data_IF_279973895390
#
_entry.id   IF_279973895390
#
_cell.length_a   1.000
_cell.length_b   1.000
_cell.length_c   1.000
_cell.angle_alpha   90.00
_cell.angle_beta   90.00
_cell.angle_gamma   90.00
#
_symmetry.space_group_name_H-M   'P 1'
#
loop_
_entity.id
_entity.type
_entity.pdbx_description
1 polymer ?
#
# COMPACT_ATOMS: atom_id res chain seq x y z
N UNK A 1 34.84 21.62 32.40
CA UNK A 1 32.66 22.40 31.30
C UNK A 1 32.81 21.25 30.61
N UNK A 2 31.55 20.66 31.26
CA UNK A 2 31.14 19.83 30.78
C UNK A 2 30.26 19.82 29.49
N UNK A 3 30.05 19.95 28.04
CA UNK A 3 29.21 19.80 26.92
C UNK A 3 27.76 19.11 27.09
N UNK A 4 27.08 19.54 26.99
CA UNK A 4 25.69 18.88 27.51
C UNK A 4 25.23 18.85 26.01
N UNK A 5 25.32 17.55 25.42
CA UNK A 5 24.82 16.87 24.35
C UNK A 5 23.04 17.05 24.85
N UNK A 6 22.60 18.29 23.59
CA UNK A 6 21.34 18.20 24.16
C UNK A 6 20.53 16.89 22.97
N UNK A 7 20.03 16.32 23.55
CA UNK A 7 18.98 15.51 22.88
C UNK A 7 17.75 16.30 22.16
N UNK A 8 17.85 16.28 20.69
CA UNK A 8 16.55 17.12 20.68
C UNK A 8 15.29 15.83 20.32
N UNK A 9 14.62 16.52 21.67
CA UNK A 9 13.17 15.81 21.84
C UNK A 9 12.27 15.81 19.91
N UNK A 10 12.18 14.94 19.49
CA UNK A 10 10.95 15.15 18.34
C UNK A 10 9.86 15.16 18.88
N UNK A 11 8.70 15.89 18.20
CA UNK A 11 7.51 15.80 18.96
C UNK A 11 7.32 14.99 18.96
N UNK A 12 7.01 14.06 20.13
CA UNK A 12 5.92 12.75 19.78
C UNK A 12 4.20 13.11 19.84
N UNK A 13 4.39 12.18 18.49
CA UNK A 13 3.09 12.50 17.72
C UNK A 13 2.43 11.18 18.76
N UNK A 14 1.10 11.93 19.18
CA UNK A 14 0.24 10.70 20.27
C UNK A 14 -0.46 9.76 19.26
N UNK A 15 -0.25 8.41 20.24
CA UNK A 15 -0.49 7.26 19.82
C UNK A 15 -2.07 7.17 19.17
N UNK A 16 -1.94 7.18 17.85
CA UNK A 16 -2.87 7.21 17.62
C UNK A 16 -3.17 5.72 16.61
N UNK A 17 -3.89 4.88 17.05
CA UNK A 17 -3.45 3.39 16.28
C UNK A 17 -3.72 3.55 15.09
N UNK A 18 -3.61 4.40 14.29
CA UNK A 18 -4.07 4.20 13.08
C UNK A 18 -3.10 5.73 12.52
N UNK A 19 -2.69 4.96 11.21
CA UNK A 19 -1.90 6.07 10.19
C UNK A 19 -2.92 7.09 9.41
N UNK A 20 -2.93 8.68 9.62
CA UNK A 20 -3.48 9.48 9.12
C UNK A 20 -2.78 9.94 7.45
N UNK A 21 -3.31 11.05 7.02
CA UNK A 21 -2.31 11.16 5.53
C UNK A 21 -1.31 12.27 5.99
N UNK A 22 -0.83 12.73 6.76
CA UNK A 22 -0.12 13.39 7.83
C UNK A 22 1.00 12.99 7.72
N UNK A 23 0.59 11.86 8.64
CA UNK A 23 1.60 11.08 9.06
C UNK A 23 2.33 9.71 8.01
N UNK A 24 1.60 9.46 7.28
CA UNK A 24 1.68 8.51 5.86
C UNK A 24 2.94 9.73 5.15
N UNK A 25 2.42 10.66 4.82
CA UNK A 25 3.60 12.23 4.05
C UNK A 25 5.08 11.95 4.75
N UNK A 26 4.63 12.43 6.73
CA UNK A 26 5.74 11.85 7.38
C UNK A 26 6.63 11.47 7.13
N UNK A 27 5.93 10.02 7.60
CA UNK A 27 6.63 8.57 7.14
C UNK A 27 7.33 8.21 5.90
N UNK A 28 7.09 8.83 4.85
CA UNK A 28 7.35 8.83 2.91
C UNK A 28 9.15 9.65 3.13
N UNK A 29 8.90 11.10 3.95
CA UNK A 29 9.83 11.69 4.00
C UNK A 29 10.91 11.60 4.81
N UNK A 30 10.42 10.97 6.46
CA UNK A 30 11.55 10.61 7.06
C UNK A 30 12.60 9.50 6.08
N UNK A 31 11.92 8.25 5.71
CA UNK A 31 12.24 7.34 4.77
C UNK A 31 13.18 7.78 3.94
N UNK A 32 12.92 8.23 2.78
CA UNK A 32 12.84 9.01 1.63
C UNK A 32 12.13 7.98 0.96
N UNK A 33 11.17 7.17 0.94
CA UNK A 33 11.06 6.25 -0.23
C UNK A 33 9.53 6.02 0.23
N UNK A 34 8.50 5.09 -1.13
CA UNK A 34 7.34 5.66 -1.11
C UNK A 34 6.63 3.62 -1.08
N UNK A 35 8.08 3.03 -0.69
CA UNK A 35 7.59 1.56 -1.22
C UNK A 35 6.43 1.00 -0.24
N UNK A 36 5.38 -0.06 -0.81
CA UNK A 36 5.03 -1.08 -0.07
C UNK A 36 5.56 -2.53 -0.07
N UNK A 37 5.91 -2.88 0.60
CA UNK A 37 6.20 -4.62 0.55
C UNK A 37 4.80 -5.01 0.72
N UNK A 38 4.37 -5.99 -0.54
CA UNK A 38 3.56 -6.76 -0.31
C UNK A 38 3.83 -8.12 0.05
N UNK A 39 2.53 -8.79 1.07
CA UNK A 39 2.85 -10.16 2.28
C UNK A 39 2.20 -11.52 0.80
N UNK A 40 2.48 -11.52 -0.12
CA UNK A 40 1.55 -12.62 -1.02
C UNK A 40 1.92 -13.59 -0.40
N UNK A 41 2.17 -14.03 0.64
CA UNK A 41 2.68 -15.26 1.15
C UNK A 41 2.12 -16.45 0.83
N UNK A 42 2.89 -17.43 -0.48
CA UNK A 42 2.12 -18.51 -0.53
C UNK A 42 2.96 -19.63 -0.24
N UNK A 43 2.37 -20.60 0.75
CA UNK A 43 2.94 -21.81 1.36
C UNK A 43 4.14 -22.77 0.84
N UNK A 44 3.49 -22.38 -0.55
CA UNK A 44 4.07 -23.40 -1.51
C UNK A 44 5.52 -22.69 -1.85
N UNK A 45 5.45 -21.96 -1.52
CA UNK A 45 7.02 -20.94 -2.49
C UNK A 45 7.50 -20.33 -1.13
N UNK A 46 7.76 -20.39 0.30
CA UNK A 46 8.83 -20.17 1.12
C UNK A 46 9.24 -21.47 1.52
N UNK A 47 10.94 -20.92 1.76
CA UNK A 47 11.85 -21.91 2.19
C UNK A 47 11.26 -23.30 2.78
N UNK A 48 11.99 -24.18 2.81
CA UNK A 48 11.81 -25.27 3.05
C UNK A 48 11.94 -25.68 4.79
N UNK A 49 12.73 -25.05 5.16
CA UNK A 49 12.96 -24.81 6.64
C UNK A 49 12.06 -24.67 7.10
N UNK A 50 11.70 -23.60 6.74
CA UNK A 50 10.24 -22.78 7.46
C UNK A 50 9.03 -23.74 7.96
N UNK A 51 9.07 -25.04 7.42
CA UNK A 51 7.85 -25.48 6.70
C UNK A 51 7.08 -26.45 8.49
N UNK A 52 8.63 -26.37 9.32
CA UNK A 52 8.31 -26.82 10.57
C UNK A 52 8.04 -26.22 11.63
N UNK A 53 8.34 -24.92 11.10
CA UNK A 53 7.52 -24.16 12.48
C UNK A 53 5.46 -24.38 12.55
N UNK A 54 5.12 -24.00 13.61
CA UNK A 54 3.55 -24.21 13.58
C UNK A 54 3.22 -23.48 12.86
N UNK A 55 3.37 -21.75 12.37
CA UNK A 55 2.55 -21.21 11.21
C UNK A 55 4.05 -20.70 10.19
N UNK A 56 4.04 -21.41 9.81
CA UNK A 56 5.37 -21.07 8.72
C UNK A 56 5.03 -19.53 8.45
N UNK A 57 3.93 -19.71 7.69
CA UNK A 57 3.59 -18.02 6.69
C UNK A 57 3.58 -16.74 7.73
N UNK A 58 2.95 -17.19 9.09
CA UNK A 58 3.46 -16.28 9.80
C UNK A 58 5.14 -16.03 10.30
N UNK A 59 5.68 -17.04 10.74
CA UNK A 59 6.91 -17.12 10.67
C UNK A 59 7.96 -16.35 9.42
N UNK A 60 7.60 -16.78 8.25
CA UNK A 60 8.07 -16.04 6.97
C UNK A 60 7.58 -14.64 7.24
N UNK A 61 6.80 -14.39 7.46
CA UNK A 61 6.02 -12.64 6.94
C UNK A 61 7.22 -12.12 8.45
N UNK A 62 6.94 -12.68 9.64
CA UNK A 62 8.01 -12.02 10.13
C UNK A 62 9.23 -11.76 9.97
N UNK A 63 9.86 -12.53 9.75
CA UNK A 63 11.34 -12.41 8.93
C UNK A 63 11.72 -11.38 7.92
N UNK A 64 10.26 -11.73 6.84
CA UNK A 64 10.19 -10.08 5.72
C UNK A 64 10.00 -9.04 6.85
N UNK A 65 9.30 -8.77 6.85
CA UNK A 65 9.09 -7.74 8.29
C UNK A 65 10.12 -7.02 8.63
N UNK A 66 10.91 -8.24 9.63
CA UNK A 66 12.05 -7.52 10.43
C UNK A 66 13.21 -6.75 9.67
N UNK A 67 13.41 -7.85 8.35
CA UNK A 67 14.64 -7.43 7.25
C UNK A 67 14.45 -6.03 6.28
N UNK A 68 12.88 -5.74 6.09
CA UNK A 68 12.58 -4.72 5.26
C UNK A 68 12.34 -3.27 5.99
N UNK A 69 11.39 -3.48 7.10
CA UNK A 69 10.55 -2.48 7.93
C UNK A 69 12.04 -1.11 7.70
N UNK A 70 12.98 -0.66 7.78
CA UNK A 70 14.16 0.05 7.56
C UNK A 70 13.96 0.60 5.96
N UNK A 71 13.12 0.00 4.55
CA UNK A 71 13.38 -0.09 3.60
C UNK A 71 11.77 -0.01 2.78
N UNK A 72 11.07 0.61 3.79
CA UNK A 72 9.86 1.00 3.47
C UNK A 72 8.63 1.25 3.91
N UNK A 73 7.82 2.06 3.55
CA UNK A 73 6.97 3.00 4.65
C UNK A 73 5.22 2.25 5.19
N UNK A 74 5.41 0.87 4.29
CA UNK A 74 3.27 0.45 4.16
C UNK A 74 4.39 -1.18 4.05
N UNK A 75 3.25 -1.63 4.76
CA UNK A 75 3.22 -3.74 4.11
C UNK A 75 1.33 -3.42 3.63
N UNK A 76 1.14 -4.27 2.60
CA UNK A 76 0.21 -4.69 2.13
C UNK A 76 -0.29 -5.95 2.02
N UNK A 77 -1.10 -6.49 2.74
CA UNK A 77 -1.35 -8.11 3.02
C UNK A 77 -2.82 -8.26 1.93
N UNK A 78 -2.32 -9.35 0.82
CA UNK A 78 -2.89 -9.62 -0.29
C UNK A 78 -4.35 -10.91 0.22
N UNK A 79 -5.59 -10.18 0.85
CA UNK A 79 -6.22 -11.72 1.75
C UNK A 79 -6.39 -13.24 1.12
N UNK A 80 -6.11 -12.86 -0.25
CA UNK A 80 -6.74 -14.35 -1.08
C UNK A 80 -5.37 -15.25 -0.48
N UNK A 81 -4.62 -15.32 -0.56
CA UNK A 81 -3.53 -15.83 -0.25
C UNK A 81 -3.67 -16.44 1.47
N UNK A 82 -4.21 -15.97 2.32
CA UNK A 82 -4.43 -15.95 3.86
C UNK A 82 -6.18 -16.76 3.80
N UNK A 83 -7.24 -16.14 3.14
CA UNK A 83 -8.77 -16.74 2.88
C UNK A 83 -8.17 -17.98 2.53
N UNK A 84 -7.61 -18.37 1.49
CA UNK A 84 -7.67 -19.95 1.44
C UNK A 84 -7.10 -20.77 2.34
N UNK A 85 -6.36 -20.48 3.07
CA UNK A 85 -6.23 -21.63 4.47
C UNK A 85 -7.28 -21.63 5.56
N UNK A 86 -8.63 -21.20 5.24
CA UNK A 86 -9.64 -21.33 6.28
C UNK A 86 -9.02 -20.68 7.61
N UNK A 87 -9.15 -20.78 9.00
CA UNK A 87 -9.81 -20.56 10.03
C UNK A 87 -8.11 -19.79 9.77
N UNK A 88 -7.27 -20.88 9.96
CA UNK A 88 -5.77 -20.71 10.43
C UNK A 88 -5.34 -19.00 9.34
N UNK A 89 -5.83 -19.51 8.31
CA UNK A 89 -4.99 -18.04 7.50
C UNK A 89 -5.55 -16.94 8.03
N UNK A 90 -6.66 -16.50 8.46
CA UNK A 90 -7.38 -15.46 8.89
C UNK A 90 -6.61 -15.40 10.74
N UNK A 91 -6.05 -16.05 11.42
CA UNK A 91 -5.14 -15.90 12.71
C UNK A 91 -3.79 -16.10 11.47
N UNK A 92 -3.27 -16.38 11.06
CA UNK A 92 -1.93 -15.80 10.45
C UNK A 92 -2.08 -14.45 10.00
N UNK A 93 -2.81 -14.00 9.48
CA UNK A 93 -3.73 -12.52 8.60
C UNK A 93 -3.57 -11.77 9.98
N UNK A 94 -4.29 -12.07 11.21
CA UNK A 94 -4.18 -10.78 12.19
C UNK A 94 -2.55 -11.53 13.18
N UNK A 95 -2.02 -12.39 13.16
CA UNK A 95 -0.83 -12.09 14.24
C UNK A 95 0.09 -11.13 12.78
N UNK A 96 -0.30 -11.41 11.55
CA UNK A 96 0.94 -10.41 10.55
C UNK A 96 0.96 -9.15 10.90
N UNK A 97 -0.91 -8.54 10.62
CA UNK A 97 -1.19 -7.21 10.56
C UNK A 97 -0.20 -6.77 12.29
N UNK A 98 -0.34 -7.45 13.03
CA UNK A 98 -0.14 -7.17 14.52
C UNK A 98 0.96 -6.85 14.60
N UNK A 99 1.85 -7.67 13.98
CA UNK A 99 3.67 -7.96 14.01
C UNK A 99 3.93 -6.15 13.11
N UNK A 100 3.03 -6.50 12.50
CA UNK A 100 3.42 -4.97 11.16
C UNK A 100 3.82 -3.70 12.68
N UNK A 101 4.85 -3.40 12.71
CA UNK A 101 5.08 -1.79 13.48
C UNK A 101 4.01 -0.64 13.17
N UNK A 102 3.69 0.09 14.05
CA UNK A 102 3.07 0.93 14.37
C UNK A 102 3.16 2.43 13.05
N UNK A 103 4.51 2.36 13.22
CA UNK A 103 5.11 3.65 12.15
C UNK A 103 4.89 3.15 10.49
N UNK A 104 3.97 1.67 10.14
CA UNK A 104 4.31 1.58 8.74
C UNK A 104 2.81 1.57 8.76
N UNK A 105 2.16 1.80 7.48
CA UNK A 105 0.65 1.95 7.19
C UNK A 105 0.49 0.74 6.22
N UNK A 106 -0.59 0.11 7.09
CA UNK A 106 -1.21 -1.43 6.98
C UNK A 106 -2.40 -1.45 5.57
N UNK A 107 -2.02 -1.73 4.76
CA UNK A 107 -3.37 -2.50 3.77
C UNK A 107 -3.71 -3.69 3.58
N UNK A 108 -4.83 -3.90 3.93
CA UNK A 108 -5.72 -5.16 3.20
C UNK A 108 -6.16 -5.27 1.94
N UNK A 109 -5.26 -5.73 1.26
CA UNK A 109 -5.33 -5.83 -0.20
C UNK A 109 -6.72 -6.71 -0.63
N UNK A 110 -8.26 -6.52 -0.25
CA UNK A 110 -9.36 -7.63 0.00
C UNK A 110 -10.14 -7.29 -0.85
N UNK A 111 -9.95 -6.15 -2.17
CA UNK A 111 -10.90 -5.90 -2.83
C UNK A 111 -12.47 -5.98 -2.71
N UNK A 112 -13.16 -5.40 -1.61
CA UNK A 112 -14.41 -6.05 -1.43
C UNK A 112 -15.00 -5.54 -1.46
N UNK A 113 -16.70 -5.62 -1.81
CA UNK A 113 -18.06 -4.74 -2.49
C UNK A 113 -18.91 -5.60 -2.05
N UNK A 114 -20.06 -5.07 -1.37
CA UNK A 114 -21.15 -5.21 -1.21
C UNK A 114 -22.01 -4.03 -0.91
N UNK A 115 -23.36 -4.38 -0.63
CA UNK A 115 -24.27 -3.61 -0.52
C UNK A 115 -24.18 -3.28 1.38
N UNK A 116 -24.68 -2.14 1.44
CA UNK A 116 -25.51 -1.45 3.06
C UNK A 116 -24.59 -1.74 4.11
N UNK A 117 -25.59 -2.66 4.47
CA UNK A 117 -24.88 -3.42 6.33
C UNK A 117 -24.22 -4.59 5.96
N UNK A 118 -23.96 -5.32 4.89
CA UNK A 118 -22.67 -6.50 4.47
C UNK A 118 -21.67 -5.64 4.56
N UNK A 119 -21.56 -4.40 3.47
CA UNK A 119 -20.90 -3.54 3.31
C UNK A 119 -19.95 -2.94 4.88
N UNK A 120 -20.82 -2.66 5.44
CA UNK A 120 -20.53 -2.08 6.65
C UNK A 120 -19.79 -2.66 7.84
N UNK A 121 -20.24 -4.00 7.78
CA UNK A 121 -19.72 -5.75 8.02
C UNK A 121 -17.96 -5.88 7.82
N UNK A 122 -17.70 -5.65 6.54
CA UNK A 122 -16.82 -5.93 5.92
C UNK A 122 -15.75 -4.95 6.38
N UNK A 123 -15.98 -3.33 6.72
CA UNK A 123 -15.17 -2.33 7.10
C UNK A 123 -15.05 -2.47 8.16
N UNK A 124 -15.81 -2.82 9.31
CA UNK A 124 -15.75 -3.61 10.39
C UNK A 124 -14.80 -4.75 10.76
N UNK A 125 -14.82 -5.87 10.10
CA UNK A 125 -13.75 -6.47 9.74
C UNK A 125 -12.73 -6.58 9.86
N UNK A 126 -12.25 -5.12 8.77
CA UNK A 126 -10.90 -4.84 8.51
C UNK A 126 -10.15 -3.63 9.47
N UNK A 127 -10.75 -2.86 9.53
CA UNK A 127 -10.65 -1.48 10.44
C UNK A 127 -10.78 -1.66 11.85
N UNK A 128 -11.40 -2.70 12.77
CA UNK A 128 -11.71 -2.39 13.81
C UNK A 128 -11.68 -3.83 14.16
N UNK A 129 -11.87 -4.89 13.95
CA UNK A 129 -11.00 -6.18 14.01
C UNK A 129 -10.02 -6.44 13.66
N UNK A 130 -9.39 -6.38 13.03
CA UNK A 130 -8.05 -6.17 12.37
C UNK A 130 -6.86 -5.36 12.03
N UNK A 131 -7.43 -4.77 12.58
CA UNK A 131 -7.00 -3.25 13.09
C UNK A 131 -5.88 -2.61 11.27
N UNK A 132 -6.40 -3.01 10.62
CA UNK A 132 -5.72 -1.85 9.06
C UNK A 132 -6.04 -0.88 8.87
N UNK A 133 -5.24 0.30 8.48
CA UNK A 133 -5.13 1.39 8.37
C UNK A 133 -6.59 1.61 6.76
N UNK A 134 -5.81 0.58 5.82
CA UNK A 134 -6.58 0.83 4.59
C UNK A 134 -6.98 -0.88 4.47
N UNK A 135 -7.95 -0.68 3.35
CA UNK A 135 -8.37 -2.19 2.26
C UNK A 135 -9.26 -1.29 0.78
N UNK A 136 -8.54 -2.54 0.26
CA UNK A 136 -9.04 -2.22 -1.00
C UNK A 136 -10.09 -2.40 -1.48
N UNK A 137 -11.44 -1.98 -2.03
CA UNK A 137 -12.54 -2.22 -2.79
C UNK A 137 -13.27 -1.91 -3.81
N UNK A 138 -14.38 -2.53 -4.88
CA UNK A 138 -14.55 -2.73 -5.92
C UNK A 138 -15.63 -1.09 -6.20
N UNK A 139 -15.42 -0.88 -6.98
CA UNK A 139 -16.45 0.56 -7.19
C UNK A 139 -18.03 -0.27 -8.08
N UNK A 140 -17.78 -0.85 -8.61
CA UNK A 140 -18.83 -1.54 -9.76
C UNK A 140 -20.31 -1.22 -9.04
N UNK A 141 -20.75 -1.67 -7.63
CA UNK A 141 -22.16 -1.52 -7.35
C UNK A 141 -21.87 -0.12 -6.46
N UNK A 142 -21.30 0.91 -7.03
CA UNK A 142 -21.69 2.31 -6.90
C UNK A 142 -21.24 2.38 -5.11
N UNK A 143 -21.95 4.02 -5.16
CA UNK A 143 -21.42 5.10 -3.82
C UNK A 143 -21.89 4.08 -2.75
N UNK A 144 -22.68 3.42 -2.47
CA UNK A 144 -23.70 2.95 -1.10
C UNK A 144 -23.03 1.75 -0.89
N UNK A 145 -22.38 0.65 -1.46
CA UNK A 145 -21.15 -0.05 -1.76
C UNK A 145 -20.30 0.66 -0.41
N UNK A 146 -19.51 1.84 -0.93
CA UNK A 146 -18.18 2.07 -0.91
C UNK A 146 -18.70 2.95 0.59
N UNK A 147 -19.47 3.78 0.52
CA UNK A 147 -19.62 4.74 1.63
C UNK A 147 -19.28 4.20 3.34
N UNK A 148 -19.72 3.27 3.41
CA UNK A 148 -19.20 2.25 5.21
C UNK A 148 -18.00 2.36 4.82
N UNK A 149 -17.24 2.12 3.99
CA UNK A 149 -15.73 2.21 3.95
C UNK A 149 -15.08 4.02 4.45
N UNK A 150 -15.85 4.73 4.16
CA UNK A 150 -15.31 5.82 3.98
C UNK A 150 -15.63 6.72 5.08
N UNK A 151 -17.07 6.12 5.36
CA UNK A 151 -17.47 6.89 6.97
C UNK A 151 -16.62 6.05 8.43
N UNK A 152 -15.19 5.44 8.13
CA UNK A 152 -14.70 5.21 9.45
C UNK A 152 -13.70 6.44 9.46
N UNK A 153 -13.58 7.03 10.61
CA UNK A 153 -12.92 7.98 10.82
C UNK A 153 -11.26 7.52 11.02
N UNK A 154 -9.95 8.19 10.24
CA UNK A 154 -8.96 7.93 10.33
C UNK A 154 -8.66 6.90 9.71
N UNK A 155 -9.09 6.43 8.79
CA UNK A 155 -9.78 5.04 8.04
C UNK A 155 -9.28 5.03 6.66
N UNK A 156 -8.81 4.87 5.13
CA UNK A 156 -8.70 4.90 4.01
C UNK A 156 -8.71 3.77 3.13
N UNK A 157 -10.09 4.55 2.79
CA UNK A 157 -10.45 3.24 1.52
C UNK A 157 -9.96 3.24 0.27
N UNK A 158 -9.09 2.08 -0.55
CA UNK A 158 -8.38 2.30 -1.55
C UNK A 158 -9.41 1.87 -2.39
N UNK A 159 -9.49 2.49 -4.08
CA UNK A 159 -10.88 2.28 -4.88
C UNK A 159 -10.26 1.94 -5.95
N UNK A 160 -10.66 0.73 -6.86
CA UNK A 160 -9.89 0.02 -7.55
C UNK A 160 -10.46 1.19 -8.83
N UNK A 161 -9.04 1.50 -9.83
CA UNK A 161 -9.30 2.80 -10.43
C UNK A 161 -8.94 2.04 -11.96
N UNK A 162 -7.74 2.02 -12.42
CA UNK A 162 -7.23 1.23 -13.63
C UNK A 162 -6.15 -0.25 -13.32
N UNK A 163 -6.71 -1.18 -13.73
CA UNK A 163 -5.52 -2.08 -12.78
C UNK A 163 -4.99 -2.34 -14.11
N UNK A 164 -3.63 -3.33 -13.63
CA UNK A 164 -2.95 -4.18 -14.65
C UNK A 164 -3.33 -5.39 -15.35
N UNK A 165 -4.77 -5.93 -15.46
CA UNK A 165 -4.67 -7.51 -15.36
C UNK A 165 -5.35 -6.75 -17.37
N UNK A 166 -5.03 -7.84 -18.00
CA UNK A 166 -5.93 -8.17 -19.65
C UNK A 166 -7.62 -7.60 -19.59
N UNK A 167 -7.80 -8.25 -18.50
CA UNK A 167 -9.25 -8.08 -18.64
C UNK A 167 -9.82 -6.09 -18.15
N UNK A 168 -9.35 -5.70 -18.00
CA UNK A 168 -9.35 -4.35 -17.91
C UNK A 168 -9.93 -3.54 -19.50
N UNK A 169 -9.68 -4.56 -20.32
CA UNK A 169 -10.15 -4.01 -21.18
C UNK A 169 -11.96 -3.96 -21.55
N UNK A 170 -12.19 -4.92 -20.58
CA UNK A 170 -13.74 -5.58 -20.89
C UNK A 170 -14.85 -4.11 -20.12
N UNK A 171 -13.97 -3.93 -19.07
CA UNK A 171 -15.05 -2.63 -18.65
C UNK A 171 -14.11 -1.46 -18.49
N UNK A 172 -13.21 -1.27 -17.48
CA UNK A 172 -12.31 -0.38 -17.15
C UNK A 172 -11.61 0.63 -18.23
N UNK A 173 -11.76 0.65 -19.44
CA UNK A 173 -11.04 0.57 -20.68
C UNK A 173 -12.31 1.14 -22.14
N UNK A 174 -13.32 0.56 -20.75
CA UNK A 174 -14.56 1.11 -22.18
C UNK A 174 -14.93 2.45 -22.31
N UNK A 175 -15.04 3.09 -23.66
CA UNK A 175 -15.79 4.33 -23.71
C UNK A 175 -16.85 4.59 -23.26
N UNK A 176 -16.94 5.39 -22.37
CA UNK A 176 -18.46 6.33 -21.88
C UNK A 176 -18.09 7.89 -22.02
N UNK A 177 -19.13 7.97 -23.16
CA UNK A 177 -19.51 9.02 -23.37
C UNK A 177 -17.94 10.08 -24.09
N UNK A 178 -17.23 11.14 -23.60
CA UNK A 178 -16.19 11.19 -24.18
C UNK A 178 -14.73 10.94 -22.82
N UNK A 179 -14.69 10.16 -22.13
CA UNK A 179 -14.23 9.62 -21.03
C UNK A 179 -14.17 8.01 -20.86
N UNK A 180 -13.61 7.52 -20.35
CA UNK A 180 -13.05 6.14 -20.58
C UNK A 180 -14.15 5.61 -18.82
N UNK A 181 -14.52 4.25 -18.91
CA UNK A 181 -15.38 4.34 -17.75
C UNK A 181 -14.36 4.04 -16.93
N UNK A 182 -13.34 3.88 -16.05
CA UNK A 182 -12.54 4.05 -15.14
C UNK A 182 -12.17 5.64 -14.44
N UNK A 183 -12.00 6.42 -16.20
CA UNK A 183 -11.87 7.86 -15.85
C UNK A 183 -13.57 8.04 -15.23
N UNK A 184 -14.10 8.08 -15.45
CA UNK A 184 -15.70 8.32 -14.89
C UNK A 184 -16.11 7.66 -13.37
N UNK A 185 -15.70 6.74 -13.02
CA UNK A 185 -15.57 5.99 -11.95
C UNK A 185 -14.20 6.52 -10.81
N UNK A 186 -13.40 6.92 -11.19
CA UNK A 186 -12.41 7.86 -10.20
C UNK A 186 -13.19 9.02 -9.66
N UNK A 187 -13.55 10.24 -10.81
CA UNK A 187 -14.29 11.45 -10.57
C UNK A 187 -15.27 11.22 -9.94
N UNK A 188 -16.57 10.36 -10.28
CA UNK A 188 -17.60 9.97 -9.46
C UNK A 188 -17.11 9.89 -8.09
N UNK A 189 -15.90 9.20 -7.67
CA UNK A 189 -15.59 8.72 -6.35
C UNK A 189 -14.72 10.02 -5.96
N UNK A 190 -13.98 10.35 -6.49
CA UNK A 190 -13.32 11.90 -5.53
C UNK A 190 -14.64 12.61 -5.23
N UNK A 191 -16.05 12.59 -5.28
CA UNK A 191 -16.98 13.27 -4.85
C UNK A 191 -17.60 12.54 -3.41
N UNK A 192 -17.01 11.23 -3.63
CA UNK A 192 -17.80 10.75 -2.16
C UNK A 192 -16.85 10.48 -1.13
N UNK A 193 -15.40 10.70 -1.44
CA UNK A 193 -14.17 10.42 0.01
C UNK A 193 -13.46 11.94 -0.43
N UNK A 194 -12.38 11.95 0.44
CA UNK A 194 -11.75 12.94 0.46
C UNK A 194 -10.37 12.50 0.14
N UNK A 195 -9.28 13.40 0.04
CA UNK A 195 -7.75 13.35 -0.37
C UNK A 195 -7.39 12.97 1.43
N UNK A 196 -8.22 12.57 2.72
CA UNK A 196 -7.53 12.37 3.53
C UNK A 196 -8.11 10.59 3.73
N UNK A 197 -9.01 9.95 3.10
CA UNK A 197 -9.71 8.86 3.29
C UNK A 197 -9.60 8.42 1.99
N UNK A 198 -9.41 8.60 0.73
CA UNK A 198 -9.95 8.16 -0.33
C UNK A 198 -8.41 8.17 -1.29
N UNK A 199 -8.30 6.88 -1.55
CA UNK A 199 -6.95 6.71 -2.47
C UNK A 199 -7.73 5.61 -4.05
N UNK A 200 -6.67 5.43 -4.90
CA UNK A 200 -7.15 4.79 -5.62
C UNK A 200 -5.85 3.84 -6.17
N UNK A 201 -6.14 2.35 -6.90
CA UNK A 201 -5.06 1.64 -7.47
C UNK A 201 -5.09 1.95 -8.73
N UNK A 202 -4.16 1.92 -9.19
CA UNK A 202 -3.54 2.27 -10.42
C UNK A 202 -2.36 1.70 -10.93
N UNK A 203 -2.47 0.57 -11.85
CA UNK A 203 -1.86 -0.79 -12.13
C UNK A 203 -0.46 -0.49 -12.65
N UNK A 204 0.92 -0.47 -12.67
CA UNK A 204 1.93 0.04 -12.93
C UNK A 204 2.14 -0.26 -14.33
N UNK A 205 1.46 -1.09 -14.80
CA UNK A 205 2.14 -1.12 -16.85
C UNK A 205 1.06 0.15 -17.16
N UNK A 206 -0.04 0.91 -16.62
CA UNK A 206 -0.72 1.93 -17.27
C UNK A 206 0.22 2.98 -16.93
N UNK A 207 1.17 2.88 -17.09
CA UNK A 207 2.22 4.50 -17.47
C UNK A 207 1.69 5.33 -18.22
N UNK A 208 1.24 5.18 -19.56
CA UNK A 208 0.91 5.94 -20.49
C UNK A 208 -0.42 6.67 -20.42
N UNK A 209 -1.28 5.95 -19.22
CA UNK A 209 -2.50 7.07 -19.10
C UNK A 209 -2.01 7.49 -17.51
N UNK A 210 -1.01 7.23 -16.54
CA UNK A 210 -0.66 7.74 -15.30
C UNK A 210 -0.49 9.09 -15.58
N UNK A 211 -0.01 10.36 -16.18
CA UNK A 211 -0.05 11.76 -16.42
C UNK A 211 -1.48 12.25 -16.72
N UNK A 212 -2.38 11.06 -17.14
CA UNK A 212 -3.58 11.86 -17.68
C UNK A 212 -4.60 11.95 -15.99
N UNK A 213 -4.13 10.98 -15.47
CA UNK A 213 -5.07 10.44 -14.07
C UNK A 213 -4.48 11.40 -13.34
N UNK A 214 -3.38 11.63 -12.87
CA UNK A 214 -2.66 12.47 -11.93
C UNK A 214 -3.58 13.90 -12.66
N UNK A 215 -3.41 14.39 -13.51
CA UNK A 215 -4.42 15.46 -14.01
C UNK A 215 -6.03 15.69 -13.09
N UNK A 216 -6.39 14.52 -13.40
CA UNK A 216 -7.87 14.36 -12.62
C UNK A 216 -7.84 13.81 -11.33
N UNK A 217 -6.92 13.87 -10.86
CA UNK A 217 -7.01 13.54 -9.21
C UNK A 217 -5.40 13.83 -8.84
N UNK A 218 -5.35 15.35 -8.90
CA UNK A 218 -4.19 15.75 -8.57
C UNK A 218 -3.43 15.34 -6.85
N UNK A 219 -4.54 15.51 -6.00
CA UNK A 219 -3.94 15.24 -4.61
C UNK A 219 -4.30 13.98 -4.21
N UNK A 220 -5.11 13.10 -4.90
CA UNK A 220 -4.97 12.15 -4.37
C UNK A 220 -3.81 10.73 -4.05
N UNK A 221 -3.73 10.08 -3.27
CA UNK A 221 -2.65 8.85 -3.38
C UNK A 221 -3.12 8.03 -4.07
N UNK A 222 -2.13 7.17 -4.67
CA UNK A 222 -2.51 5.74 -5.54
C UNK A 222 -1.73 4.86 -5.14
N UNK A 223 -2.42 3.71 -5.16
CA UNK A 223 -1.48 2.63 -4.61
C UNK A 223 -1.40 1.85 -6.10
N UNK A 224 -0.04 1.73 -6.52
CA UNK A 224 0.50 0.98 -8.01
C UNK A 224 1.18 -0.50 -7.28
N UNK A 225 0.53 -1.01 -7.49
CA UNK A 225 0.64 -2.66 -7.77
C UNK A 225 1.31 -3.09 -9.12
N UNK A 226 1.87 -4.38 -8.85
CA UNK A 226 2.78 -4.85 -10.02
C UNK A 226 4.05 -4.62 -10.88
N UNK A 227 4.76 -4.05 -9.62
CA UNK A 227 6.63 -3.98 -9.92
C UNK A 227 7.08 -4.88 -10.00
N UNK A 228 8.18 -5.04 -10.63
CA UNK A 228 9.03 -5.79 -10.87
C UNK A 228 8.37 -7.17 -11.78
N UNK A 229 7.54 -8.23 -11.28
CA UNK A 229 6.94 -9.60 -11.96
C UNK A 229 5.93 -8.83 -13.29
N UNK A 230 5.42 -7.99 -13.38
CA UNK A 230 4.57 -7.10 -14.11
C UNK A 230 5.19 -6.11 -15.16
N UNK A 231 6.34 -6.16 -15.33
CA UNK A 231 7.02 -5.16 -16.27
C UNK A 231 6.87 -3.85 -15.87
N UNK A 232 5.96 -3.37 -14.78
CA UNK A 232 6.32 -1.98 -14.26
C UNK A 232 7.62 -1.21 -14.29
N UNK A 233 7.74 -0.18 -14.80
CA UNK A 233 8.81 1.01 -14.86
C UNK A 233 8.36 1.80 -13.63
N UNK A 234 9.55 1.82 -12.63
CA UNK A 234 9.10 2.67 -11.22
C UNK A 234 9.67 4.07 -11.60
N UNK A 235 10.59 4.46 -12.99
CA UNK A 235 11.20 5.43 -13.50
C UNK A 235 9.32 6.20 -13.99
N UNK A 236 9.13 5.60 -14.71
CA UNK A 236 7.88 5.96 -15.58
C UNK A 236 6.34 6.15 -14.35
N UNK A 237 6.48 5.20 -13.85
CA UNK A 237 5.36 5.63 -12.35
C UNK A 237 6.04 6.83 -11.44
N UNK A 238 7.37 7.19 -11.25
CA UNK A 238 7.22 8.16 -10.52
C UNK A 238 7.67 9.37 -11.33
N UNK A 239 7.96 9.27 -12.35
CA UNK A 239 8.38 10.76 -13.46
C UNK A 239 6.28 11.28 -13.95
N UNK A 240 5.39 10.21 -13.87
CA UNK A 240 4.26 10.89 -14.43
C UNK A 240 3.63 11.03 -12.88
N UNK A 241 3.85 10.13 -11.95
CA UNK A 241 2.68 10.00 -11.05
C UNK A 241 2.78 10.49 -9.53
N UNK A 242 3.95 10.95 -9.26
CA UNK A 242 4.50 11.86 -8.28
C UNK A 242 3.29 13.19 -8.18
N UNK A 243 3.17 13.77 -7.15
CA UNK A 243 2.78 15.00 -6.75
C UNK A 243 3.82 15.92 -5.81
N UNK A 244 3.27 17.30 -4.86
CA UNK A 244 3.79 17.45 -3.63
C UNK A 244 3.77 17.17 -3.36
N UNK A 245 2.87 16.04 -2.33
CA UNK A 245 2.97 15.25 -0.85
C UNK A 245 3.53 13.51 -1.30
N UNK A 246 4.25 13.63 -2.75
CA UNK A 246 4.35 12.36 -2.97
C UNK A 246 3.25 11.87 -3.38
N UNK A 247 2.61 11.44 -3.07
CA UNK A 247 0.96 11.14 -3.99
C UNK A 247 0.90 9.31 -4.08
N UNK A 248 1.94 8.75 -4.13
CA UNK A 248 2.47 6.97 -4.26
C UNK A 248 2.95 6.54 -3.43
N UNK A 249 1.91 5.06 -3.29
CA UNK A 249 2.28 4.15 -2.43
C UNK A 249 2.68 3.24 -3.62
N UNK A 250 4.29 2.58 -4.07
CA UNK A 250 4.34 1.58 -5.22
C UNK A 250 4.62 0.11 -4.53
N UNK A 251 3.28 -1.09 -4.77
CA UNK A 251 3.67 -2.26 -4.19
C UNK A 251 4.66 -2.72 -4.99
N UNK A 252 5.51 -3.65 -4.11
CA UNK A 252 6.16 -4.46 -4.92
C UNK A 252 6.48 -6.00 -3.87
N UNK A 253 5.99 -7.29 -4.39
CA UNK A 253 5.21 -8.72 -3.89
C UNK A 253 6.82 -9.11 -4.26
N UNK A 254 6.49 -10.44 -4.66
CA UNK A 254 7.47 -11.47 -4.90
C UNK A 254 8.82 -11.18 -5.59
N UNK A 255 9.11 -10.20 -5.86
CA UNK A 255 10.19 -9.28 -6.41
C UNK A 255 11.03 -8.87 -5.37
N UNK A 256 10.76 -9.10 -3.53
CA UNK A 256 11.03 -8.94 -2.45
C UNK A 256 11.09 -10.20 -1.89
N UNK A 257 10.14 -10.43 -1.53
CA UNK A 257 9.73 -11.82 -0.54
C UNK A 257 10.40 -12.85 -0.70
N UNK A 258 10.74 -13.48 -2.34
CA UNK A 258 11.03 -14.37 -3.40
C UNK A 258 12.30 -14.07 -3.81
N UNK A 259 12.80 -13.29 -3.30
CA UNK A 259 14.34 -12.83 -3.01
C UNK A 259 15.45 -13.87 -3.71
N UNK A 260 15.08 -15.02 -2.43
CA UNK A 260 16.17 -16.53 -2.72
C UNK A 260 15.22 -17.69 -1.93
N UNK A 261 15.75 -18.23 -2.23
CA UNK A 261 14.84 -20.00 -1.76
C UNK A 261 15.46 -20.13 -0.57
N UNK A 262 16.82 -20.01 -0.33
CA UNK A 262 17.65 -20.46 0.87
C UNK A 262 16.99 -19.70 2.29
N UNK A 263 18.13 -20.00 2.79
CA UNK A 263 18.32 -19.21 4.12
C UNK A 263 18.58 -17.78 4.68
N UNK A 264 18.87 -17.32 3.53
CA UNK A 264 19.44 -15.97 3.31
C UNK A 264 18.06 -15.14 2.51
N UNK A 265 17.26 -15.33 2.48
CA UNK A 265 15.68 -14.93 1.91
C UNK A 265 15.61 -13.82 2.84
N UNK A 266 15.64 -13.52 3.79
CA UNK A 266 15.33 -11.99 4.40
C UNK A 266 16.90 -11.25 4.43
N UNK A 267 17.52 -11.17 4.30
CA UNK A 267 18.87 -10.82 3.82
C UNK A 267 19.08 -10.16 2.03
N UNK A 268 18.09 -11.19 1.59
CA UNK A 268 18.35 -10.69 0.28
C UNK A 268 17.17 -9.98 -0.48
N UNK A 269 16.02 -9.87 0.38
CA UNK A 269 14.85 -8.92 0.72
C UNK A 269 15.02 -7.72 1.05
N UNK A 270 15.88 -7.54 1.86
CA UNK A 270 16.21 -6.46 2.89
C UNK A 270 17.18 -5.70 1.22
N UNK A 271 17.61 -6.45 0.82
CA UNK A 271 18.76 -6.15 -0.46
C UNK A 271 18.15 -5.14 -1.61
N UNK A 272 16.73 -6.21 -1.98
CA UNK A 272 15.83 -5.76 -2.73
C UNK A 272 15.29 -4.52 -2.61
N UNK A 273 14.49 -4.65 -1.52
CA UNK A 273 13.88 -3.76 -0.68
C UNK A 273 14.77 -1.84 -0.74
N UNK A 274 16.02 -2.14 -0.11
CA UNK A 274 17.41 -1.23 -0.12
C UNK A 274 17.38 -0.78 -1.31
N UNK A 275 17.34 -1.63 -2.68
CA UNK A 275 18.05 -1.16 -4.06
C UNK A 275 16.11 0.21 -3.98
N UNK A 276 15.06 -0.23 -4.38
CA UNK A 276 13.60 0.21 -4.63
C UNK A 276 13.74 1.73 -3.29
N UNK A 277 13.67 1.28 -2.24
CA UNK A 277 14.23 2.81 -1.47
C UNK A 277 15.06 3.73 -2.01
N UNK A 278 16.27 3.19 -2.69
CA UNK A 278 17.37 4.21 -2.98
C UNK A 278 16.97 5.10 -4.82
N UNK A 279 16.42 4.00 -5.13
CA UNK A 279 15.68 4.46 -6.36
C UNK A 279 14.75 5.45 -6.25
N UNK A 280 13.64 5.45 -5.22
CA UNK A 280 12.85 6.20 -4.79
C UNK A 280 13.19 7.43 -4.29
N UNK A 281 14.22 7.20 -3.57
CA UNK A 281 15.16 8.69 -2.68
C UNK A 281 15.34 9.37 -3.76
N UNK A 282 16.20 9.12 -5.05
CA UNK A 282 16.56 9.66 -6.12
C UNK A 282 15.13 10.89 -6.60
N UNK A 283 14.60 9.95 -7.05
CA UNK A 283 12.79 10.62 -7.51
C UNK A 283 12.15 11.44 -7.05
N UNK A 284 12.21 11.35 -5.61
CA UNK A 284 11.42 12.12 -4.54
C UNK A 284 12.62 13.47 -4.67
N UNK A 285 14.01 13.23 -4.68
CA UNK A 285 14.67 14.69 -5.06
C UNK A 285 14.84 15.19 -6.12
N UNK A 286 14.91 14.73 -7.30
CA UNK A 286 14.51 15.53 -8.58
C UNK A 286 13.26 15.93 -8.65
N UNK A 287 12.10 15.54 -7.87
CA UNK A 287 11.01 16.45 -7.87
C UNK A 287 10.79 17.13 -6.86
N UNK A 288 11.50 17.36 -6.08
CA UNK A 288 11.81 18.61 -5.28
C UNK A 288 11.25 18.28 -3.46
N UNK A 289 10.50 16.73 -3.52
CA UNK A 289 10.03 16.45 -2.32
C UNK A 289 10.41 16.57 -0.82
N UNK A 290 11.78 16.05 -1.20
CA UNK A 290 12.87 15.86 -0.30
C UNK A 290 13.39 17.14 0.57
N UNK A 291 12.99 18.16 -0.22
CA UNK A 291 14.09 19.22 0.30
C UNK A 291 13.44 20.21 1.66
N UNK A 292 12.30 19.82 2.06
CA UNK A 292 11.47 20.45 3.02
C UNK A 292 11.88 19.93 4.85
N UNK A 293 12.86 19.41 4.64
CA UNK A 293 13.61 19.11 6.08
C UNK A 293 15.12 20.32 6.39
N UNK A 294 15.26 21.26 5.18
CA UNK A 294 16.46 22.06 5.96
C UNK A 294 16.11 23.63 6.24
N UNK A 295 14.72 23.61 6.37
CA UNK A 295 14.67 25.14 7.04
C UNK A 295 13.87 24.92 8.45
N UNK A 296 15.15 24.86 9.52
CA UNK A 296 14.79 25.55 10.69
C UNK A 296 13.31 25.02 12.06
#
# INVERSE_FOLDING_TARGET
>A
LKAAAGFFKMPFFAETDFMNRKQLIGQILHKKNYLCVGLDTDLSAIPAFLKSFADPVFEFNKRIIDATREYCVSYKINTAFYEVRGFQGWETMQKTADYIPSSHFKIADAKRGDIGNSSAQYAKAFFETLGFDAVTVAPYMGEDSIRPFLEHKDKWTILLGLTSNEGAKDFELQQLGDELLFEFVMRKASRWGTTENLMFVIGATQTNLLAKIRKSTPDHFYLVPGMGTQGGSLKEISEKGLNADCGLLVNASRAIIYASPGEDFADRSAGVAADYATEMSNYLSAAGIAKFQSKK
#
